data_IF_574964723967
#
_entry.id   IF_574964723967
#
_cell.length_a   1.000
_cell.length_b   1.000
_cell.length_c   1.000
_cell.angle_alpha   90.00
_cell.angle_beta   90.00
_cell.angle_gamma   90.00
#
_symmetry.space_group_name_H-M   'P 1'
#
loop_
_entity.id
_entity.type
_entity.pdbx_description
1 polymer ?
#
# COMPACT_ATOMS: atom_id res chain seq x y z
N UNK A 1 -9.38 8.68 -6.06
CA UNK A 1 -8.82 9.84 -6.18
C UNK A 1 -8.75 10.74 -5.33
N UNK A 2 -9.86 11.64 -4.87
CA UNK A 2 -8.99 12.04 -3.11
C UNK A 2 -8.00 11.38 -2.00
N UNK A 3 -8.50 9.72 -2.14
CA UNK A 3 -7.20 9.23 -0.73
C UNK A 3 -6.33 9.15 -0.99
N UNK A 4 -6.12 8.68 -2.66
CA UNK A 4 -4.47 8.96 -3.00
C UNK A 4 -3.88 10.48 -3.46
N UNK A 5 -4.48 11.01 -3.56
CA UNK A 5 -3.67 12.51 -3.35
C UNK A 5 -3.27 12.79 -1.83
N UNK A 6 -4.20 12.71 -1.36
CA UNK A 6 -3.68 12.65 0.37
C UNK A 6 -2.44 11.81 0.78
N UNK A 7 -1.99 11.16 0.22
CA UNK A 7 -0.83 9.90 0.18
C UNK A 7 0.57 10.12 -0.82
N UNK A 8 0.30 11.42 -1.74
CA UNK A 8 1.33 11.47 -2.74
C UNK A 8 2.45 12.56 -2.01
N UNK A 9 1.93 13.35 -1.36
CA UNK A 9 3.69 14.04 -0.45
C UNK A 9 4.48 12.99 0.29
N UNK A 10 3.75 11.91 0.98
CA UNK A 10 4.65 10.78 1.58
C UNK A 10 5.20 10.15 0.53
N UNK A 11 4.66 9.58 -0.64
CA UNK A 11 5.55 8.88 -1.71
C UNK A 11 6.48 9.42 -2.49
N UNK A 12 5.77 11.14 -2.86
CA UNK A 12 7.03 12.08 -3.47
C UNK A 12 8.53 12.24 -2.94
N UNK A 13 8.40 12.21 -1.26
CA UNK A 13 9.18 13.10 -0.59
C UNK A 13 10.49 11.51 -0.57
N UNK A 14 9.63 10.39 -0.67
CA UNK A 14 10.81 9.20 -0.20
C UNK A 14 11.17 8.45 -2.38
N UNK A 15 10.64 9.66 -2.66
CA UNK A 15 11.09 8.95 -4.43
C UNK A 15 10.06 8.13 -4.79
N UNK A 16 9.15 7.59 -4.20
CA UNK A 16 8.31 6.84 -4.92
C UNK A 16 6.84 7.47 -5.76
N UNK A 17 6.43 6.24 -6.83
CA UNK A 17 5.62 5.87 -7.18
C UNK A 17 4.51 5.71 -6.03
N UNK A 18 3.12 6.41 -6.08
CA UNK A 18 2.23 5.52 -5.41
C UNK A 18 1.89 4.02 -5.27
N UNK A 19 1.96 3.74 -6.09
CA UNK A 19 1.93 1.64 -6.17
C UNK A 19 2.88 1.13 -5.30
N UNK A 20 4.59 1.91 -6.13
CA UNK A 20 5.78 1.44 -4.84
C UNK A 20 5.62 1.66 -3.70
N UNK A 21 4.91 2.93 -3.56
CA UNK A 21 4.91 2.76 -2.02
C UNK A 21 3.83 2.59 -1.33
N UNK A 22 2.50 2.09 -1.88
CA UNK A 22 1.54 0.83 -1.21
C UNK A 22 2.24 -0.49 -0.91
N UNK A 23 2.55 -0.77 -1.85
CA UNK A 23 3.66 -2.40 -1.72
C UNK A 23 4.36 -2.07 -0.83
N UNK A 24 5.87 -0.81 -0.71
CA UNK A 24 6.31 -0.75 0.55
C UNK A 24 5.87 -0.82 1.98
N UNK A 25 4.53 0.23 1.62
CA UNK A 25 3.58 0.22 2.72
C UNK A 25 3.05 -1.20 3.86
N UNK A 26 2.67 -2.27 2.60
CA UNK A 26 1.89 -3.25 3.15
C UNK A 26 2.97 -4.29 3.55
N UNK A 27 4.76 -3.85 2.62
CA UNK A 27 5.98 -5.02 3.21
C UNK A 27 6.36 -4.68 4.71
N UNK A 28 6.22 -3.01 5.18
CA UNK A 28 6.85 -2.79 6.37
C UNK A 28 5.75 -2.96 7.51
N UNK A 29 4.29 -3.12 7.56
CA UNK A 29 3.33 -3.60 8.13
C UNK A 29 4.07 -5.28 8.71
N UNK A 30 4.14 -5.13 10.25
CA UNK A 30 4.39 -6.65 10.73
C UNK A 30 2.94 -7.28 10.26
N UNK A 31 2.81 -8.79 10.61
CA UNK A 31 1.75 -9.60 10.43
C UNK A 31 1.61 -9.82 8.64
N UNK A 32 1.80 -9.25 7.61
CA UNK A 32 1.73 -9.47 6.37
C UNK A 32 2.99 -10.90 6.31
N UNK A 33 2.90 -12.26 5.43
CA UNK A 33 3.76 -12.45 5.10
C UNK A 33 4.05 -12.48 3.47
N UNK A 34 2.86 -11.63 2.77
CA UNK A 34 3.15 -11.92 1.33
C UNK A 34 2.02 -10.94 0.94
N UNK A 35 2.30 -10.03 -0.27
CA UNK A 35 1.43 -9.07 -0.79
C UNK A 35 1.21 -9.75 -1.97
N UNK A 36 0.24 -10.24 -2.74
CA UNK A 36 -0.37 -10.62 -4.05
C UNK A 36 -1.33 -9.48 -5.19
N UNK A 37 -0.35 -8.71 -5.69
CA UNK A 37 -1.25 -7.62 -7.05
C UNK A 37 -1.46 -8.95 -7.62
N UNK A 38 -2.38 -8.27 -8.47
CA UNK A 38 -2.84 -8.79 -9.34
C UNK A 38 -2.48 -8.23 -10.70
N UNK A 39 -1.84 -9.30 -11.47
CA UNK A 39 -0.70 -9.15 -12.95
C UNK A 39 -1.30 -9.80 -13.94
N UNK A 40 -1.40 -8.31 -15.01
CA UNK A 40 -1.56 -9.07 -16.78
C UNK A 40 -0.32 -9.20 -17.62
N UNK A 41 0.93 -8.57 -17.53
CA UNK A 41 1.57 -8.48 -18.24
C UNK A 41 3.03 -9.03 -17.45
N UNK A 42 4.18 -9.33 -18.21
CA UNK A 42 5.56 -9.81 -18.13
C UNK A 42 6.02 -8.40 -17.23
N UNK A 43 5.89 -7.54 -17.81
CA UNK A 43 6.46 -6.37 -17.45
C UNK A 43 5.98 -5.46 -15.94
N UNK A 44 4.79 -5.92 -15.74
CA UNK A 44 3.78 -5.92 -14.51
C UNK A 44 4.71 -6.69 -13.42
N UNK A 45 5.51 -7.75 -13.61
CA UNK A 45 6.25 -9.17 -12.92
C UNK A 45 7.40 -8.14 -12.16
N UNK A 46 8.03 -8.03 -13.69
CA UNK A 46 9.50 -6.55 -13.31
C UNK A 46 9.41 -6.04 -12.40
N UNK A 47 8.42 -4.81 -12.77
CA UNK A 47 8.16 -3.80 -11.55
C UNK A 47 7.71 -4.26 -10.69
N UNK A 48 6.91 -5.47 -10.50
CA UNK A 48 6.86 -5.77 -8.97
C UNK A 48 8.12 -6.46 -7.90
N UNK A 49 8.49 -7.33 -8.99
CA UNK A 49 10.12 -7.77 -8.37
C UNK A 49 10.68 -6.42 -7.69
N UNK A 50 11.12 -5.58 -8.92
CA UNK A 50 12.02 -4.67 -8.16
C UNK A 50 11.84 -3.54 -7.27
N UNK A 51 10.45 -3.50 -6.67
CA UNK A 51 9.54 -2.88 -5.89
C UNK A 51 9.72 -3.53 -4.46
N UNK A 52 9.94 -4.79 -4.97
CA UNK A 52 10.15 -6.14 -3.64
C UNK A 52 11.89 -5.76 -3.65
N UNK A 53 12.58 -5.16 -3.31
CA UNK A 53 13.82 -4.78 -2.74
C UNK A 53 14.30 -4.88 -1.40
N UNK A 54 13.86 -5.15 -0.67
CA UNK A 54 13.91 -5.05 0.77
C UNK A 54 13.82 -3.95 1.02
N UNK A 55 13.68 -2.48 0.82
CA UNK A 55 13.58 -1.54 0.87
C UNK A 55 12.07 -0.99 1.57
N UNK A 56 12.03 -0.47 2.60
CA UNK A 56 10.60 -0.51 3.08
C UNK A 56 10.75 1.29 3.72
N UNK A 57 9.29 1.80 3.72
CA UNK A 57 9.00 3.00 4.05
C UNK A 57 9.41 3.40 5.77
N UNK A 58 9.85 4.44 6.57
CA UNK A 58 10.23 4.89 7.68
C UNK A 58 9.19 4.88 8.73
N UNK A 59 9.53 4.80 9.97
CA UNK A 59 8.80 4.74 11.17
C UNK A 59 7.80 5.91 10.83
N UNK A 60 8.35 7.39 10.32
CA UNK A 60 8.03 8.45 10.92
C UNK A 60 6.79 8.41 9.60
N UNK A 61 7.11 8.08 8.57
CA UNK A 61 6.01 7.82 7.37
C UNK A 61 4.73 6.63 7.47
N UNK A 62 5.48 5.59 7.99
CA UNK A 62 4.61 4.62 8.84
C UNK A 62 3.79 5.25 9.79
N UNK A 63 4.01 6.24 10.76
CA UNK A 63 3.22 6.53 11.65
C UNK A 63 1.74 8.15 10.82
N UNK A 64 2.51 8.69 10.24
CA UNK A 64 1.83 9.78 9.37
C UNK A 64 0.77 8.69 8.46
N UNK A 65 1.46 7.94 7.89
CA UNK A 65 0.06 7.28 6.86
C UNK A 65 -0.75 6.66 8.48
N UNK A 66 -0.59 6.20 9.25
CA UNK A 66 -1.93 5.65 9.98
C UNK A 66 -2.50 6.65 10.88
N UNK A 67 -1.95 7.74 10.94
CA UNK A 67 -2.34 9.14 11.12
C UNK A 67 -3.86 9.55 10.26
N UNK A 68 -3.49 9.34 8.72
CA UNK A 68 -4.22 9.81 7.89
C UNK A 68 -5.45 8.85 7.86
N UNK A 69 -5.57 7.29 7.80
CA UNK A 69 -6.40 6.21 7.76
C UNK A 69 -7.22 6.75 8.66
N UNK A 70 -6.88 6.98 10.34
CA UNK A 70 -7.69 7.39 11.27
C UNK A 70 -8.50 8.48 10.88
N UNK A 71 -8.38 9.51 9.87
CA UNK A 71 -9.01 10.49 10.03
C UNK A 71 -10.32 10.32 9.18
N UNK A 72 -10.15 9.05 8.48
CA UNK A 72 -11.29 8.34 7.17
C UNK A 72 -12.52 7.44 8.29
N UNK A 73 -13.93 7.72 7.54
CA UNK A 73 -14.64 6.97 8.08
C UNK A 73 -14.30 6.20 8.30
N UNK A 74 -14.69 4.63 9.03
CA UNK A 74 -14.66 3.47 9.31
C UNK A 74 -15.23 2.89 7.57
N UNK A 75 -14.11 1.90 7.36
CA UNK A 75 -14.78 0.99 6.03
C UNK A 75 -15.72 -0.03 6.53
N UNK A 76 -16.77 0.05 6.26
CA UNK A 76 -18.25 -1.13 6.31
C UNK A 76 -17.51 -2.23 5.77
N UNK A 77 -17.24 -3.20 5.89
CA UNK A 77 -16.90 -4.80 5.15
C UNK A 77 -18.43 -5.47 4.45
N UNK A 78 -18.58 -4.98 3.36
CA UNK A 78 -19.75 -6.21 2.76
C UNK A 78 -19.29 -7.63 2.90
N UNK A 79 -20.14 -7.70 3.62
CA UNK A 79 -20.09 -9.37 4.19
C UNK A 79 -20.57 -9.99 2.71
N UNK A 80 -19.78 -10.67 2.19
CA UNK A 80 -20.60 -12.09 1.09
C UNK A 80 -21.65 -12.76 1.86
N UNK A 81 -22.76 -13.11 1.62
CA UNK A 81 -23.19 -13.99 2.09
C UNK A 81 -22.69 -15.38 1.92
N UNK A 82 -22.91 -16.04 2.98
CA UNK A 82 -22.26 -17.42 2.84
C UNK A 82 -23.57 -18.38 2.43
N UNK A 83 -22.97 -18.56 1.22
CA UNK A 83 -23.79 -19.70 0.32
C UNK A 83 -23.63 -21.09 0.98
N UNK A 84 -25.29 -21.48 1.92
CA UNK A 84 -25.91 -22.69 2.21
C UNK A 84 -25.68 -23.83 1.40
#
# INVERSE_FOLDING_TARGET
>A
LKKVEQFKPIADRNGLNITEFAMKFMMTKKGFATVLPTMISEEEVVNYAEMSDGKYISDADMKEVDELYNTWPAYELKITPQTN
#
